data_IF_154569284371
#
_entry.id   IF_154569284371
#
_cell.length_a   1.000
_cell.length_b   1.000
_cell.length_c   1.000
_cell.angle_alpha   90.00
_cell.angle_beta   90.00
_cell.angle_gamma   90.00
#
_symmetry.space_group_name_H-M   'P 1'
#
loop_
_entity.id
_entity.type
_entity.pdbx_description
1 polymer ?
#
# COMPACT_ATOMS: atom_id res chain seq x y z
N UNK A 1 -12.40 -39.23 -53.03
CA UNK A 1 -13.79 -39.00 -52.87
C UNK A 1 -13.64 -38.17 -51.16
N UNK A 2 -14.07 -36.97 -50.76
CA UNK A 2 -13.97 -36.58 -49.70
C UNK A 2 -15.58 -36.60 -49.41
N UNK A 3 -16.35 -36.09 -48.49
CA UNK A 3 -15.53 -34.83 -47.16
C UNK A 3 -16.07 -36.13 -45.56
N UNK A 4 -15.98 -35.42 -44.70
CA UNK A 4 -15.78 -34.20 -44.10
C UNK A 4 -14.93 -34.50 -42.78
N UNK A 5 -14.32 -33.30 -42.33
CA UNK A 5 -14.29 -33.41 -40.48
C UNK A 5 -13.74 -31.71 -40.58
N UNK A 6 -14.56 -30.94 -39.17
CA UNK A 6 -14.70 -29.34 -39.50
C UNK A 6 -13.71 -29.22 -38.81
N UNK A 7 -12.57 -28.44 -39.38
CA UNK A 7 -11.79 -27.32 -38.97
C UNK A 7 -12.97 -26.22 -37.87
N UNK A 8 -12.95 -26.58 -36.43
CA UNK A 8 -13.76 -25.35 -35.60
C UNK A 8 -12.63 -24.48 -35.52
N UNK A 9 -13.13 -23.47 -35.88
CA UNK A 9 -11.64 -22.24 -35.73
C UNK A 9 -12.37 -21.99 -34.17
N UNK A 10 -11.41 -22.22 -33.45
CA UNK A 10 -11.43 -21.27 -32.29
C UNK A 10 -10.82 -20.22 -32.83
N UNK A 11 -11.87 -19.32 -32.65
CA UNK A 11 -11.29 -17.54 -32.37
C UNK A 11 -10.51 -17.60 -31.28
N UNK A 12 -9.34 -16.99 -31.56
CA UNK A 12 -8.76 -16.32 -30.54
C UNK A 12 -9.15 -14.89 -30.50
N UNK A 13 -10.44 -14.99 -29.78
CA UNK A 13 -10.21 -13.52 -29.16
C UNK A 13 -8.98 -12.56 -28.74
N UNK A 14 -8.52 -11.68 -29.08
CA UNK A 14 -7.66 -10.75 -28.22
C UNK A 14 -8.51 -10.44 -27.51
N UNK A 15 -8.39 -11.07 -26.36
CA UNK A 15 -8.55 -10.47 -24.75
C UNK A 15 -6.85 -9.47 -24.36
N UNK A 16 -7.02 -8.63 -25.11
CA UNK A 16 -6.48 -7.51 -25.14
C UNK A 16 -6.70 -6.61 -23.76
N UNK A 17 -5.83 -7.22 -22.62
CA UNK A 17 -6.16 -6.89 -21.02
C UNK A 17 -6.29 -5.20 -21.25
N UNK A 18 -7.28 -4.33 -21.92
CA UNK A 18 -7.46 -3.24 -21.52
C UNK A 18 -7.88 -2.51 -20.44
N UNK A 19 -7.15 -3.04 -19.83
CA UNK A 19 -7.55 -2.61 -17.76
C UNK A 19 -6.27 -2.94 -16.55
N UNK A 20 -5.22 -2.07 -16.93
CA UNK A 20 -3.98 -2.36 -16.50
C UNK A 20 -4.15 -1.06 -15.02
N UNK A 21 -3.88 -1.58 -14.01
CA UNK A 21 -3.91 -0.55 -12.96
C UNK A 21 -2.87 -0.17 -12.67
N UNK A 22 -1.97 0.99 -13.10
CA UNK A 22 -0.35 1.24 -13.37
C UNK A 22 0.02 2.03 -12.02
N UNK A 23 -1.28 2.51 -11.40
CA UNK A 23 -0.56 2.87 -9.82
C UNK A 23 -0.77 2.04 -8.59
N UNK A 24 -1.66 0.83 -9.32
CA UNK A 24 -1.93 0.28 -7.96
C UNK A 24 -2.00 -1.75 -8.30
N UNK A 25 -0.86 -1.91 -8.13
CA UNK A 25 -0.48 -3.49 -8.25
C UNK A 25 -1.39 -4.91 -7.71
N UNK A 26 -2.33 -3.99 -6.66
CA UNK A 26 -3.38 -4.96 -6.05
C UNK A 26 -4.79 -4.75 -6.25
N UNK A 27 -5.17 -3.68 -7.63
CA UNK A 27 -5.80 -2.91 -7.58
C UNK A 27 -6.60 -4.01 -8.80
N UNK A 28 -7.82 -4.11 -9.04
CA UNK A 28 -8.72 -4.82 -9.62
C UNK A 28 -8.88 -3.88 -11.27
N UNK A 29 -9.25 -3.96 -12.26
CA UNK A 29 -9.89 -3.39 -13.18
C UNK A 29 -12.01 -3.97 -13.11
N UNK A 30 -12.58 -3.30 -12.70
CA UNK A 30 -13.80 -3.60 -12.70
C UNK A 30 -14.31 -2.66 -13.53
N UNK A 31 -14.72 -3.18 -14.82
CA UNK A 31 -15.70 -2.26 -16.27
C UNK A 31 -14.96 -2.18 -16.92
N UNK A 32 -16.10 -1.23 -18.26
CA UNK A 32 -15.14 -0.92 -19.05
C UNK A 32 -16.17 0.41 -19.58
N UNK A 33 -15.54 1.78 -19.56
CA UNK A 33 -13.95 1.90 -19.19
C UNK A 33 -13.47 1.77 -18.15
N UNK A 34 -12.36 1.01 -17.77
CA UNK A 34 -11.64 0.32 -16.55
C UNK A 34 -11.63 1.07 -15.17
N UNK A 35 -12.61 0.54 -14.20
CA UNK A 35 -12.59 1.58 -12.98
C UNK A 35 -11.45 0.55 -12.32
N UNK A 36 -10.55 1.06 -11.84
CA UNK A 36 -9.48 0.43 -10.69
C UNK A 36 -10.09 0.62 -9.61
N UNK A 37 -10.14 -0.73 -8.66
CA UNK A 37 -10.58 -0.78 -7.48
C UNK A 37 -9.51 -1.91 -6.14
N UNK A 38 -9.12 -1.16 -5.21
CA UNK A 38 -8.37 -1.97 -4.48
C UNK A 38 -9.93 -2.27 -2.77
N UNK A 39 -9.60 -3.78 -2.61
CA UNK A 39 -10.56 -4.45 -1.95
C UNK A 39 -9.63 -4.22 -0.33
N UNK A 40 -10.50 -4.22 0.84
CA UNK A 40 -9.42 -4.16 2.37
C UNK A 40 -10.27 -4.67 2.81
N UNK A 41 -11.50 -5.02 2.89
CA UNK A 41 -11.97 -5.85 3.73
C UNK A 41 -12.82 -6.80 2.88
N UNK A 42 -13.84 -8.21 3.48
CA UNK A 42 -14.65 -8.39 2.69
C UNK A 42 -15.55 -7.76 1.95
N UNK A 43 -16.37 -6.58 2.36
CA UNK A 43 -16.96 -5.93 2.11
C UNK A 43 -16.88 -4.85 1.21
N UNK A 44 -16.19 -3.80 1.80
CA UNK A 44 -15.27 -2.27 1.29
C UNK A 44 -14.25 -2.85 0.20
N UNK A 45 -14.31 -2.17 -0.98
CA UNK A 45 -13.72 -1.30 -2.13
C UNK A 45 -13.81 -0.35 -1.92
N UNK A 46 -12.86 0.60 -3.18
CA UNK A 46 -12.70 2.01 -3.09
C UNK A 46 -12.02 1.62 -4.39
N UNK A 47 -12.28 3.33 -5.37
CA UNK A 47 -11.60 3.56 -6.41
C UNK A 47 -10.99 4.36 -6.13
N UNK A 48 -9.68 4.25 -6.86
CA UNK A 48 -8.20 4.58 -7.25
C UNK A 48 -7.58 5.53 -8.06
N UNK A 49 -7.36 6.81 -7.65
CA UNK A 49 -6.31 6.99 -8.42
C UNK A 49 -4.44 7.52 -7.77
N UNK A 50 -4.78 7.81 -6.49
CA UNK A 50 -4.05 8.05 -5.77
C UNK A 50 -4.77 7.38 -4.26
N UNK A 51 -4.03 6.12 -3.80
CA UNK A 51 -4.40 5.73 -2.28
C UNK A 51 -4.25 5.80 -1.09
N UNK A 52 -4.92 6.82 0.08
CA UNK A 52 -4.93 7.07 1.50
C UNK A 52 -3.95 6.00 1.99
N UNK A 53 -3.20 6.26 2.81
CA UNK A 53 -1.91 6.04 3.08
C UNK A 53 -2.51 4.41 3.89
N UNK A 54 -3.59 5.31 4.95
CA UNK A 54 -4.21 4.08 5.84
C UNK A 54 -5.04 2.75 5.12
N UNK A 55 -5.73 3.66 3.90
CA UNK A 55 -6.45 2.27 3.27
C UNK A 55 -5.36 1.15 2.71
N UNK A 56 -3.81 1.90 2.20
CA UNK A 56 -3.26 0.65 1.78
C UNK A 56 -2.47 0.05 2.59
N UNK A 57 -2.01 0.55 3.76
CA UNK A 57 -1.51 -0.27 4.99
C UNK A 57 -3.05 -1.43 5.04
N UNK A 58 -4.03 -0.68 5.73
CA UNK A 58 -5.40 -2.04 5.76
C UNK A 58 -5.11 -2.90 5.04
N UNK A 59 -4.87 -2.54 3.86
CA UNK A 59 -4.87 -3.55 2.56
C UNK A 59 -4.04 -4.57 2.52
N UNK A 60 -3.16 -4.18 3.04
CA UNK A 60 -1.36 -4.75 3.23
C UNK A 60 -1.64 -6.04 4.04
N UNK A 61 -2.32 -5.16 5.51
CA UNK A 61 -2.27 -6.16 6.67
C UNK A 61 -3.77 -7.05 6.68
N UNK A 62 -4.59 -6.84 5.45
CA UNK A 62 -5.55 -8.49 4.97
C UNK A 62 -4.94 -9.13 4.15
N UNK A 63 -3.88 -8.93 3.26
CA UNK A 63 -3.79 -9.61 2.65
C UNK A 63 -2.19 -10.54 3.67
N UNK A 64 -1.84 -9.77 4.47
CA UNK A 64 -1.10 -10.66 5.33
C UNK A 64 -1.83 -12.07 6.11
N UNK A 65 -2.70 -11.50 6.61
CA UNK A 65 -3.62 -12.31 7.35
C UNK A 65 -3.99 -13.51 6.57
N UNK A 66 -4.37 -13.32 5.29
CA UNK A 66 -5.21 -13.98 4.43
C UNK A 66 -4.44 -14.68 3.48
N UNK A 67 -2.69 -14.56 3.91
CA UNK A 67 -1.73 -15.41 3.27
C UNK A 67 -1.31 -15.45 1.64
N UNK A 68 -1.75 -14.24 1.29
CA UNK A 68 -1.65 -13.59 0.13
C UNK A 68 -0.54 -12.71 0.01
N UNK A 69 0.31 -12.97 -1.03
CA UNK A 69 1.50 -11.86 -1.83
C UNK A 69 1.75 -10.35 -1.24
N UNK A 70 2.61 -9.84 -0.23
CA UNK A 70 2.48 -8.45 0.47
C UNK A 70 3.75 -8.02 -0.05
N UNK A 71 4.03 -6.74 0.13
CA UNK A 71 5.39 -6.02 -0.13
C UNK A 71 6.72 -6.57 0.64
N UNK A 72 6.15 -7.75 1.42
CA UNK A 72 7.37 -8.08 2.63
C UNK A 72 8.72 -8.81 1.52
N UNK A 73 9.16 -8.56 0.80
CA UNK A 73 10.34 -9.08 0.41
C UNK A 73 11.04 -9.52 1.57
N UNK A 74 11.36 -8.51 3.10
CA UNK A 74 11.97 -9.20 4.00
C UNK A 74 11.58 -10.26 4.37
N UNK A 75 11.87 -11.38 4.67
CA UNK A 75 11.21 -12.66 5.25
C UNK A 75 11.00 -12.57 6.92
N UNK A 76 10.28 -14.13 7.54
CA UNK A 76 10.34 -13.59 8.88
C UNK A 76 11.87 -13.27 9.69
N UNK A 77 11.14 -11.89 10.77
CA UNK A 77 12.30 -11.56 11.52
C UNK A 77 12.90 -12.68 12.58
N UNK A 78 14.34 -13.39 12.53
CA UNK A 78 15.03 -14.21 12.89
C UNK A 78 14.84 -13.61 14.87
N UNK A 79 14.76 -15.00 15.43
CA UNK A 79 14.70 -14.70 16.77
C UNK A 79 15.10 -13.62 17.61
N UNK A 80 16.46 -13.17 17.37
CA UNK A 80 17.41 -12.11 18.06
C UNK A 80 16.71 -10.54 16.81
N UNK A 81 15.87 -10.60 16.51
CA UNK A 81 15.60 -9.27 15.40
C UNK A 81 14.85 -8.45 16.65
N UNK A 82 14.66 -7.19 17.02
CA UNK A 82 14.18 -6.26 17.89
C UNK A 82 13.31 -5.59 16.80
N UNK A 83 11.86 -6.09 17.15
CA UNK A 83 11.04 -5.44 16.31
C UNK A 83 10.30 -4.14 16.57
N UNK A 84 10.89 -3.04 15.67
CA UNK A 84 10.06 -1.86 16.16
C UNK A 84 9.10 -2.61 15.65
N UNK A 85 8.18 -2.48 16.78
CA UNK A 85 6.63 -2.67 16.20
C UNK A 85 5.70 -0.95 15.85
N UNK A 86 6.43 -0.28 15.09
CA UNK A 86 5.85 1.16 14.87
C UNK A 86 6.05 1.43 13.40
N UNK A 87 6.35 0.13 12.47
CA UNK A 87 6.02 0.42 11.00
C UNK A 87 5.16 0.26 10.45
N UNK A 88 4.83 -0.90 10.32
CA UNK A 88 3.42 -1.92 9.48
C UNK A 88 2.33 -2.19 10.89
N UNK A 89 1.29 -1.69 11.16
CA UNK A 89 0.41 -1.88 12.03
C UNK A 89 -1.03 -2.01 11.06
N UNK A 90 -2.16 -2.80 11.66
CA UNK A 90 -3.40 -3.03 10.88
C UNK A 90 -3.98 -1.15 11.55
N UNK A 91 -4.47 -0.07 10.95
CA UNK A 91 -4.84 0.70 11.38
C UNK A 91 -6.18 0.99 11.26
N UNK A 92 -6.52 1.91 12.28
CA UNK A 92 -8.01 2.32 12.58
C UNK A 92 -7.88 3.78 11.37
N UNK A 93 -9.00 3.62 10.63
CA UNK A 93 -9.03 4.65 9.56
C UNK A 93 -10.58 5.29 9.18
N UNK A 94 -10.33 6.62 9.19
CA UNK A 94 -11.43 7.70 9.20
C UNK A 94 -12.11 7.19 7.52
N UNK A 95 -13.21 7.32 7.21
CA UNK A 95 -14.31 6.84 6.19
C UNK A 95 -13.11 7.89 4.79
N UNK A 96 -12.92 8.88 5.20
CA UNK A 96 -11.99 9.30 3.80
C UNK A 96 -10.31 8.78 3.73
N UNK A 97 -9.67 7.73 4.21
CA UNK A 97 -8.63 7.05 4.65
C UNK A 97 -7.54 8.17 4.86
N UNK A 98 -8.10 8.60 6.12
CA UNK A 98 -6.88 9.48 7.35
C UNK A 98 -6.67 8.32 7.86
N UNK A 99 -5.61 8.77 8.61
CA UNK A 99 -5.91 7.46 9.94
C UNK A 99 -6.87 8.03 11.27
N UNK A 100 -6.88 7.57 12.23
CA UNK A 100 -8.06 7.95 13.56
C UNK A 100 -6.80 8.53 14.65
N UNK A 101 -6.67 9.64 15.01
CA UNK A 101 -5.39 10.07 16.17
C UNK A 101 -5.15 8.89 16.75
N UNK A 102 -6.10 8.55 17.69
CA UNK A 102 -5.86 7.30 18.27
C UNK A 102 -6.12 5.92 17.42
N UNK A 103 -5.03 5.02 17.73
CA UNK A 103 -4.92 3.74 17.39
C UNK A 103 -4.93 2.70 18.35
N UNK A 104 -4.93 1.72 18.02
CA UNK A 104 -5.42 0.47 19.20
C UNK A 104 -4.95 -1.36 18.42
N UNK A 105 -4.29 -2.14 19.09
CA UNK A 105 -3.69 -3.44 18.98
C UNK A 105 -4.96 -4.36 18.87
N UNK A 106 -6.61 -4.00 19.11
CA UNK A 106 -7.41 -4.61 19.32
C UNK A 106 -7.54 -5.39 20.39
N UNK A 107 -6.62 -4.62 21.63
CA UNK A 107 -6.66 -5.30 23.31
C UNK A 107 -6.48 -4.03 23.44
N UNK A 108 -6.32 -3.71 25.36
CA UNK A 108 -6.81 -2.29 25.49
C UNK A 108 -5.56 -1.61 25.82
N UNK A 109 -5.10 -1.90 24.58
CA UNK A 109 -3.30 -0.79 24.26
C UNK A 109 -3.67 -0.30 23.08
N UNK A 110 -3.56 1.18 23.07
CA UNK A 110 -3.67 2.39 22.53
C UNK A 110 -2.87 3.38 22.42
N UNK A 111 -2.23 3.97 21.45
CA UNK A 111 -1.64 5.14 21.46
C UNK A 111 -1.92 6.30 20.17
N UNK A 112 -1.40 7.24 20.17
CA UNK A 112 -1.61 8.68 19.14
C UNK A 112 -0.70 7.97 18.10
N UNK A 113 -1.40 8.76 17.06
CA UNK A 113 -0.90 8.84 15.61
C UNK A 113 -0.70 10.34 15.03
N UNK A 114 -0.11 10.65 14.07
CA UNK A 114 0.10 11.82 12.98
C UNK A 114 -0.67 11.62 12.10
N UNK A 115 -0.80 12.42 11.06
CA UNK A 115 -1.81 12.20 9.74
C UNK A 115 -1.52 11.33 8.81
N UNK A 116 0.53 11.41 8.98
CA UNK A 116 0.83 10.03 8.17
C UNK A 116 1.44 8.53 8.88
N UNK A 117 0.35 8.46 9.59
CA UNK A 117 0.18 7.55 10.66
C UNK A 117 1.44 7.16 11.24
N UNK A 118 2.11 8.10 11.64
CA UNK A 118 3.62 7.69 12.62
C UNK A 118 2.91 7.73 13.80
N UNK A 119 3.04 7.01 15.47
CA UNK A 119 3.29 6.98 16.74
C UNK A 119 3.87 8.66 17.14
N UNK A 120 2.69 9.14 18.10
CA UNK A 120 3.87 10.28 18.85
C UNK A 120 3.16 9.97 20.20
N UNK A 121 2.93 9.09 20.97
CA UNK A 121 2.83 8.99 22.50
C UNK A 121 3.30 7.63 22.72
N UNK A 122 4.00 7.44 23.88
CA UNK A 122 3.72 6.29 24.63
C UNK A 122 2.15 4.91 24.54
N UNK A 123 2.73 3.85 24.46
CA UNK A 123 1.71 3.12 24.77
C UNK A 123 0.52 2.99 25.94
N UNK A 124 -0.82 3.34 25.91
CA UNK A 124 -1.44 3.64 27.16
C UNK A 124 -2.71 2.79 26.55
N UNK A 125 -3.85 2.96 28.29
CA UNK A 125 -4.71 2.92 27.76
C UNK A 125 -6.20 3.09 27.01
N UNK A 126 -7.29 2.89 27.24
CA UNK A 126 -8.83 3.42 26.67
C UNK A 126 -8.55 4.89 26.79
N UNK A 127 -8.08 5.18 27.89
CA UNK A 127 -8.68 6.52 28.71
C UNK A 127 -7.50 7.78 27.80
N UNK A 128 -6.34 7.01 27.05
CA UNK A 128 -5.66 7.72 26.09
C UNK A 128 -6.12 9.16 25.52
N UNK A 129 -5.81 10.35 25.38
CA UNK A 129 -6.57 11.40 24.63
C UNK A 129 -5.51 11.58 23.58
N UNK A 130 -5.72 11.92 22.40
CA UNK A 130 -4.82 12.33 21.15
C UNK A 130 -5.46 13.45 20.78
N UNK A 131 -4.74 14.60 20.49
CA UNK A 131 -5.53 15.31 19.38
C UNK A 131 -4.80 15.20 18.20
N UNK A 132 -5.64 15.87 17.08
CA UNK A 132 -5.15 15.41 15.49
C UNK A 132 -3.55 16.04 15.65
N UNK A 133 -2.51 15.91 14.95
CA UNK A 133 -1.35 16.53 14.70
C UNK A 133 -0.93 16.00 13.02
N UNK A 134 -1.02 16.98 12.41
CA UNK A 134 -0.65 17.00 11.33
C UNK A 134 0.97 17.47 10.82
N UNK A 135 1.14 15.92 9.54
CA UNK A 135 2.44 16.49 9.13
C UNK A 135 2.58 17.05 7.78
N UNK A 136 3.37 18.42 7.86
CA UNK A 136 3.55 19.49 7.26
C UNK A 136 4.61 19.26 6.67
N UNK A 137 5.37 18.14 6.81
CA UNK A 137 6.65 18.01 6.21
C UNK A 137 7.16 16.66 6.44
N UNK A 138 8.21 16.56 5.75
CA UNK A 138 8.85 14.63 5.50
C UNK A 138 10.16 15.22 4.79
N UNK A 139 11.08 14.23 5.35
CA UNK A 139 12.46 14.54 5.00
C UNK A 139 12.79 12.71 4.63
N UNK A 140 13.26 12.81 3.14
CA UNK A 140 13.92 11.16 2.48
C UNK A 140 15.02 11.81 2.58
N UNK A 141 16.04 10.51 2.83
CA UNK A 141 17.22 10.75 2.87
C UNK A 141 17.65 9.32 2.22
N UNK A 142 17.67 9.39 0.96
CA UNK A 142 17.96 8.03 0.00
C UNK A 142 19.46 7.86 0.27
N UNK A 143 19.93 6.71 0.10
CA UNK A 143 21.33 6.50 -0.40
C UNK A 143 21.38 5.20 -1.48
N UNK A 144 22.05 5.65 -2.27
CA UNK A 144 22.80 5.10 -3.37
C UNK A 144 23.76 3.32 -2.46
N UNK A 145 24.01 2.55 -3.51
CA UNK A 145 24.78 1.48 -3.36
C UNK A 145 26.42 2.54 -3.82
N UNK A 146 27.54 2.03 -3.54
CA UNK A 146 28.75 2.41 -3.75
C UNK A 146 29.07 2.59 -5.34
N UNK A 147 29.67 3.23 -6.38
CA UNK A 147 29.76 3.37 -7.71
C UNK A 147 31.59 3.86 -7.76
N UNK A 148 31.83 3.13 -8.84
CA UNK A 148 32.87 3.21 -9.63
C UNK A 148 33.12 4.62 -10.39
N UNK A 149 32.45 5.30 -10.49
CA UNK A 149 32.22 6.62 -10.71
C UNK A 149 31.08 7.44 -9.81
N UNK A 150 31.71 9.00 -9.08
CA UNK A 150 31.05 10.04 -8.63
C UNK A 150 29.60 10.26 -9.57
N UNK A 151 28.96 10.63 -8.73
CA UNK A 151 27.05 10.99 -9.68
C UNK A 151 27.28 12.74 -9.63
N UNK A 152 26.88 13.41 -10.71
CA UNK A 152 26.61 13.87 -11.03
C UNK A 152 25.52 14.81 -10.04
N UNK A 153 25.40 15.75 -8.94
CA UNK A 153 25.05 16.29 -7.85
C UNK A 153 23.83 17.16 -9.13
N UNK A 154 24.24 17.87 -9.89
CA UNK A 154 23.06 18.71 -10.87
C UNK A 154 22.20 17.53 -11.41
N UNK A 155 22.64 16.45 -12.29
CA UNK A 155 21.54 15.71 -12.86
C UNK A 155 20.89 14.70 -11.99
N UNK A 156 21.57 14.86 -10.73
CA UNK A 156 20.72 13.96 -9.44
C UNK A 156 19.53 14.63 -9.11
N UNK A 157 19.70 15.91 -8.94
CA UNK A 157 18.34 16.73 -8.74
C UNK A 157 17.37 17.05 -10.20
N UNK A 158 17.70 17.05 -10.93
CA UNK A 158 16.81 16.87 -12.07
C UNK A 158 16.13 15.82 -12.27
N UNK A 159 16.60 14.41 -11.84
CA UNK A 159 15.88 13.21 -11.26
C UNK A 159 15.19 12.79 -10.18
N UNK A 160 15.85 13.21 -9.50
CA UNK A 160 14.88 13.20 -8.11
C UNK A 160 14.31 14.68 -7.70
N UNK A 161 13.90 15.78 -8.21
CA UNK A 161 13.34 16.85 -8.14
C UNK A 161 12.01 15.80 -8.33
N UNK A 162 10.70 16.19 -7.16
CA UNK A 162 9.60 15.87 -7.96
C UNK A 162 8.76 17.14 -7.32
N UNK A 163 8.19 17.77 -8.49
CA UNK A 163 7.38 18.95 -8.48
C UNK A 163 5.94 18.70 -7.75
N UNK A 164 5.40 18.89 -7.18
CA UNK A 164 3.91 18.89 -6.34
C UNK A 164 2.83 19.65 -6.83
#
# INVERSE_FOLDING_TARGET
MYPRNLFRTLSLSLFNPTGSCNTMEWARCDGDPCQCTLQFSKTHKQTIDLIPKCFLMKAEMYRARYNLITRSIGGKPVETAFVHNDGIYDPECENDGKFKAIQCNGTDVYWCVNSSGVRRSDKGDKNIKCEPVETYWVRLELKHKDLAVSLDAAKLKTYVAIDF
#
